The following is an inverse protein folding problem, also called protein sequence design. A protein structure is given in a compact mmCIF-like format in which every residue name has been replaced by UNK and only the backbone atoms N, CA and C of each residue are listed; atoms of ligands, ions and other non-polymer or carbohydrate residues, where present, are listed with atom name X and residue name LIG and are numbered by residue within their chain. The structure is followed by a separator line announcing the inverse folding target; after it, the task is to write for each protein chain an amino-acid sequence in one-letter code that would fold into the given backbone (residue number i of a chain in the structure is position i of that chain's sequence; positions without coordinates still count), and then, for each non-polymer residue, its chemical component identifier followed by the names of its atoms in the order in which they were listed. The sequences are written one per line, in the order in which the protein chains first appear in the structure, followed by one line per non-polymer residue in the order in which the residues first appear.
data_IF_243386544562
#
_entry.id   IF_243386544562
#
_cell.length_a   1.000
_cell.length_b   1.000
_cell.length_c   1.000
_cell.angle_alpha   90.00
_cell.angle_beta   90.00
_cell.angle_gamma   90.00
#
_symmetry.space_group_name_H-M   'P 1'
#
loop_
_entity.id
_entity.type
_entity.pdbx_description
1 polymer ?
#
# COMPACT_ATOMS: atom_id res chain seq x y z
N UNK A 1 -19.30 -2.85 1.59
CA UNK A 1 -18.54 -1.48 0.60
C UNK A 1 -18.12 -1.34 -0.09
N UNK A 2 -18.53 -0.32 -1.28
CA UNK A 2 -18.04 0.08 -2.26
C UNK A 2 -16.95 0.70 -2.90
N UNK A 3 -15.87 0.75 -3.30
CA UNK A 3 -14.68 1.72 -4.16
C UNK A 3 -15.81 2.54 -5.07
N UNK A 4 -15.09 3.45 -4.92
CA UNK A 4 -15.76 4.65 -6.38
C UNK A 4 -15.53 3.68 -7.43
N UNK A 5 -16.13 3.84 -8.96
CA UNK A 5 -15.60 2.90 -9.84
C UNK A 5 -14.07 2.95 -10.99
N UNK A 6 -13.99 4.46 -10.86
CA UNK A 6 -13.05 4.62 -11.78
C UNK A 6 -11.59 4.73 -10.48
N UNK A 7 -11.75 4.11 -9.34
CA UNK A 7 -10.19 4.30 -8.56
C UNK A 7 -10.00 2.94 -8.85
N UNK A 8 -10.68 1.99 -9.05
CA UNK A 8 -10.71 0.71 -9.45
C UNK A 8 -10.19 0.30 -10.96
N UNK A 9 -9.32 -0.65 -10.62
CA UNK A 9 -9.43 -1.24 -12.04
C UNK A 9 -8.64 -3.06 -12.15
N UNK A 10 -8.81 -3.78 -12.95
CA UNK A 10 -8.09 -4.70 -12.91
C UNK A 10 -7.34 -5.15 -12.35
N UNK A 11 -6.22 -4.28 -12.44
CA UNK A 11 -5.02 -4.34 -12.05
C UNK A 11 -4.63 -3.65 -10.89
N UNK A 12 -5.36 -2.95 -10.07
CA UNK A 12 -5.31 -2.29 -8.76
C UNK A 12 -5.82 -3.81 -7.69
N UNK A 13 -7.14 -4.29 -8.48
CA UNK A 13 -7.59 -5.31 -7.64
C UNK A 13 -6.92 -6.50 -7.68
N UNK A 14 -6.04 -7.09 -8.81
CA UNK A 14 -5.16 -7.59 -8.84
C UNK A 14 -4.27 -7.77 -7.31
N UNK A 15 -3.23 -6.78 -7.55
CA UNK A 15 -2.75 -6.29 -6.53
C UNK A 15 -3.11 -6.52 -4.85
N UNK A 16 -4.45 -6.06 -5.10
CA UNK A 16 -4.99 -6.21 -3.64
C UNK A 16 -4.98 -7.65 -3.57
N UNK A 17 -5.62 -8.67 -4.14
CA UNK A 17 -5.72 -9.55 -4.00
C UNK A 17 -4.78 -10.50 -3.78
N UNK A 18 -3.21 -10.05 -4.53
CA UNK A 18 -2.19 -10.70 -4.56
C UNK A 18 -1.61 -10.56 -2.62
N UNK A 19 -1.77 -9.43 -1.81
CA UNK A 19 -1.44 -9.10 -0.66
C UNK A 19 -2.29 -9.46 0.30
N UNK A 20 -3.46 -9.14 0.43
CA UNK A 20 -4.65 -8.68 1.12
C UNK A 20 -4.42 -9.84 2.07
N UNK A 21 -4.39 -11.51 2.01
CA UNK A 21 -4.29 -12.00 3.23
C UNK A 21 -3.23 -12.40 4.37
N UNK A 22 -1.95 -11.38 4.09
CA UNK A 22 -1.15 -11.15 4.63
C UNK A 22 -1.29 -10.00 5.05
N UNK A 23 -1.99 -8.92 5.04
CA UNK A 23 -2.37 -7.33 5.38
C UNK A 23 -3.77 -7.40 6.32
N UNK A 24 -3.40 -6.74 7.56
CA UNK A 24 -4.06 -6.30 8.13
C UNK A 24 -5.51 -5.22 7.68
N UNK A 25 -4.79 -4.45 6.41
CA UNK A 25 -5.85 -3.49 6.35
C UNK A 25 -5.15 -3.03 4.94
N UNK A 26 -5.82 -2.41 4.09
CA UNK A 26 -5.19 -1.88 2.80
C UNK A 26 -6.15 -0.66 2.53
N UNK A 27 -5.21 0.24 1.51
CA UNK A 27 -5.82 1.51 1.35
C UNK A 27 -4.99 2.09 -0.05
N UNK A 28 -5.69 2.22 -1.39
CA UNK A 28 -5.44 3.29 -1.98
C UNK A 28 -5.92 4.73 -2.43
N UNK A 29 -4.34 5.01 -2.52
CA UNK A 29 -4.00 6.65 -2.28
C UNK A 29 -4.40 6.94 -3.61
N UNK A 30 -4.66 8.61 -3.77
CA UNK A 30 -4.34 8.98 -4.94
C UNK A 30 -4.78 8.42 -6.16
N UNK A 31 -6.53 8.18 -6.00
CA UNK A 31 -6.79 7.41 -7.43
C UNK A 31 -7.28 8.02 -8.64
N UNK A 32 -6.76 9.29 -9.00
CA UNK A 32 -7.03 10.29 -10.18
C UNK A 32 -5.99 10.19 -11.02
N UNK A 33 -5.07 9.34 -11.02
CA UNK A 33 -3.91 9.14 -12.24
C UNK A 33 -2.66 9.29 -11.98
N UNK A 34 -2.17 8.48 -10.56
CA UNK A 34 -1.01 8.60 -10.08
C UNK A 34 -0.83 7.52 -8.71
N UNK A 35 -1.72 6.84 -7.94
CA UNK A 35 -2.26 6.34 -6.94
C UNK A 35 -1.29 5.49 -6.61
N UNK A 36 -1.10 5.41 -5.52
CA UNK A 36 -0.49 4.08 -4.88
C UNK A 36 -1.08 2.96 -3.72
N UNK A 37 -0.87 1.94 -4.09
CA UNK A 37 -1.47 1.14 -2.56
C UNK A 37 -0.74 0.88 -1.46
N UNK A 38 -1.29 1.01 0.07
CA UNK A 38 -0.54 1.20 0.96
C UNK A 38 -1.28 -0.21 2.13
N UNK A 39 -0.53 -0.82 2.55
CA UNK A 39 -0.85 -2.08 2.79
C UNK A 39 -0.61 -1.90 4.28
N UNK A 40 -0.66 -2.48 5.71
CA UNK A 40 0.00 -3.11 6.72
C UNK A 40 -0.10 -4.05 6.83
N UNK A 41 0.42 -4.53 7.39
CA UNK A 41 1.40 -6.25 7.60
C UNK A 41 1.77 -6.08 8.86
N UNK A 42 1.70 -7.19 9.43
CA UNK A 42 3.12 -7.38 11.34
C UNK A 42 3.77 -8.27 10.05
N UNK A 43 3.96 -8.71 9.37
CA UNK A 43 5.06 -9.62 8.54
C UNK A 43 5.59 -8.78 7.27
N UNK A 44 7.00 -8.80 6.98
CA UNK A 44 7.54 -8.12 5.59
C UNK A 44 7.07 -8.49 4.54
N UNK A 45 6.56 -7.91 3.75
CA UNK A 45 6.19 -8.26 2.49
C UNK A 45 7.38 -8.84 2.03
N UNK A 46 6.92 -10.87 1.63
CA UNK A 46 8.12 -10.97 0.36
C UNK A 46 8.33 -10.42 -0.63
N UNK A 47 10.08 -10.36 -1.23
CA UNK A 47 10.41 -9.29 -1.87
C UNK A 47 10.30 -7.90 -1.87
N UNK A 48 9.67 -7.61 -0.82
CA UNK A 48 9.62 -6.32 -1.19
C UNK A 48 10.93 -5.00 -0.68
N UNK A 49 11.51 -4.06 -1.98
CA UNK A 49 12.34 -3.50 -0.62
C UNK A 49 12.55 -2.99 0.26
N UNK A 50 12.90 -3.04 1.10
CA UNK A 50 13.03 -2.58 2.92
C UNK A 50 13.69 -1.39 2.75
N UNK A 51 12.85 -0.12 3.15
CA UNK A 51 13.41 1.30 2.79
C UNK A 51 13.43 1.82 4.55
N UNK A 52 15.19 2.31 4.84
CA UNK A 52 15.43 2.32 6.17
C UNK A 52 15.31 3.97 6.36
N UNK A 53 14.33 4.42 6.81
CA UNK A 53 14.17 5.49 6.98
C UNK A 53 15.36 5.98 8.41
N UNK A 54 16.19 7.00 8.26
CA UNK A 54 16.59 7.19 9.12
C UNK A 54 16.52 9.29 8.98
N UNK A 55 16.30 9.28 10.98
CA UNK A 55 15.87 10.80 11.22
C UNK A 55 17.47 11.50 11.47
N UNK A 56 17.52 12.75 10.80
CA UNK A 56 19.05 13.39 11.12
C UNK A 56 18.84 13.44 13.04
N UNK A 57 19.39 13.11 13.31
CA UNK A 57 19.81 13.71 15.29
C UNK A 57 18.94 15.28 14.97
N UNK A 58 18.11 15.63 15.38
CA UNK A 58 17.63 17.07 15.23
C UNK A 58 18.59 18.01 16.17
N UNK A 59 19.08 17.46 17.45
CA UNK A 59 20.06 18.22 18.51
C UNK A 59 19.63 19.16 19.05
N UNK A 60 18.60 19.61 18.98
CA UNK A 60 17.19 20.41 19.77
C UNK A 60 16.66 19.85 20.74
#
# INVERSE_FOLDING_TARGET
TQMFPAMINPQVQKAIDEYKDGALAWKLAGAGGGGYLILVSEEPVKGAMRIKVRRKDSGI
#
